data_IF_720692823931
#
_entry.id   IF_720692823931
#
_cell.length_a   1.000
_cell.length_b   1.000
_cell.length_c   1.000
_cell.angle_alpha   90.00
_cell.angle_beta   90.00
_cell.angle_gamma   90.00
#
_symmetry.space_group_name_H-M   'P 1'
#
loop_
_entity.id
_entity.type
_entity.pdbx_description
1 polymer ?
#
# COMPACT_ATOMS: atom_id res chain seq x y z
N UNK A 1 -7.29 0.55 25.71
CA UNK A 1 -7.59 1.47 25.43
C UNK A 1 -8.00 2.66 25.60
N UNK A 2 -6.69 3.30 25.90
CA UNK A 2 -6.85 4.87 26.82
C UNK A 2 -6.33 5.99 25.75
N UNK A 3 -6.33 5.86 23.91
CA UNK A 3 -6.67 6.84 23.39
C UNK A 3 -7.33 7.94 23.03
N UNK A 4 -8.72 7.18 23.50
CA UNK A 4 -9.77 8.37 23.19
C UNK A 4 -10.17 9.47 24.35
N UNK A 5 -10.05 9.25 25.88
CA UNK A 5 -10.65 9.35 26.96
C UNK A 5 -10.15 10.70 26.87
N UNK A 6 -10.82 11.73 27.17
CA UNK A 6 -11.39 12.88 26.89
C UNK A 6 -11.32 13.90 25.89
N UNK A 7 -11.79 13.48 24.63
CA UNK A 7 -12.45 13.80 23.03
C UNK A 7 -13.54 14.51 23.40
N UNK A 8 -13.88 15.58 22.51
CA UNK A 8 -15.34 16.15 22.45
C UNK A 8 -15.60 15.14 21.07
N UNK A 9 -14.95 14.26 20.62
CA UNK A 9 -15.59 13.34 19.75
C UNK A 9 -15.41 11.67 19.92
N UNK A 10 -16.92 11.66 20.13
CA UNK A 10 -16.77 9.83 19.68
C UNK A 10 -15.93 8.97 19.31
N UNK A 11 -15.04 8.12 19.40
CA UNK A 11 -14.25 7.45 18.95
C UNK A 11 -14.45 7.09 17.62
N UNK A 12 -15.89 6.93 17.03
CA UNK A 12 -16.32 6.29 16.06
C UNK A 12 -16.24 7.31 14.83
N UNK A 13 -16.49 8.53 15.26
CA UNK A 13 -16.13 9.67 14.20
C UNK A 13 -14.88 10.44 13.82
N UNK A 14 -13.93 9.50 15.00
CA UNK A 14 -12.40 10.22 15.07
C UNK A 14 -11.91 9.18 14.24
N UNK A 15 -12.22 7.67 14.08
CA UNK A 15 -12.10 6.68 13.29
C UNK A 15 -12.31 6.95 11.61
N UNK A 16 -13.28 7.47 11.54
CA UNK A 16 -14.30 7.35 10.20
C UNK A 16 -13.29 8.44 9.62
N UNK A 17 -13.37 9.47 10.41
CA UNK A 17 -12.69 11.12 9.67
C UNK A 17 -10.93 10.80 9.29
N UNK A 18 -10.47 9.82 9.97
CA UNK A 18 -8.96 9.66 9.40
C UNK A 18 -9.18 8.34 8.67
N UNK A 19 -10.13 7.09 8.42
CA UNK A 19 -10.23 6.61 7.43
C UNK A 19 -10.80 7.69 6.23
N UNK A 20 -11.40 8.33 6.53
CA UNK A 20 -12.13 9.07 4.83
C UNK A 20 -10.16 9.47 4.33
N UNK A 21 -9.65 10.49 5.25
CA UNK A 21 -8.25 10.75 4.82
C UNK A 21 -7.34 10.04 4.52
N UNK A 22 -7.21 9.10 5.39
CA UNK A 22 -5.74 8.17 4.83
C UNK A 22 -6.60 6.82 3.74
N UNK A 23 -7.80 6.66 3.75
CA UNK A 23 -7.81 5.50 2.93
C UNK A 23 -8.57 6.23 1.14
N UNK A 24 -9.39 7.46 1.57
CA UNK A 24 -9.81 7.67 0.45
C UNK A 24 -9.13 8.70 -0.25
N UNK A 25 -8.46 9.60 0.51
CA UNK A 25 -7.37 10.94 0.08
C UNK A 25 -8.52 12.16 -0.60
N UNK A 26 -9.74 11.68 0.86
CA UNK A 26 -10.38 13.36 0.41
C UNK A 26 -9.97 14.30 1.47
N UNK A 27 -9.83 15.56 0.44
CA UNK A 27 -10.01 17.00 1.03
C UNK A 27 -10.51 17.13 2.53
N UNK A 28 -10.31 18.10 3.34
CA UNK A 28 -10.61 18.65 5.30
C UNK A 28 -11.82 18.65 4.64
N UNK A 29 -12.37 19.67 3.76
CA UNK A 29 -13.78 19.95 3.47
C UNK A 29 -14.65 19.71 2.99
N UNK A 30 -13.99 18.37 1.83
CA UNK A 30 -14.83 17.41 1.77
C UNK A 30 -15.62 16.67 3.06
N UNK A 31 -15.03 16.71 3.63
CA UNK A 31 -14.85 15.29 4.39
C UNK A 31 -15.71 16.32 5.31
N UNK A 32 -15.50 17.50 5.94
CA UNK A 32 -16.63 18.63 6.58
C UNK A 32 -17.91 18.72 6.27
N UNK A 33 -17.99 18.67 4.63
CA UNK A 33 -19.03 17.95 3.92
C UNK A 33 -20.43 16.96 3.87
N UNK A 34 -19.55 15.87 4.21
CA UNK A 34 -19.63 14.64 4.54
C UNK A 34 -20.23 14.79 5.78
N UNK A 35 -19.53 15.05 7.07
CA UNK A 35 -20.02 15.13 8.15
C UNK A 35 -21.56 16.11 8.37
N UNK A 36 -21.30 17.42 8.17
CA UNK A 36 -22.62 18.18 7.64
C UNK A 36 -23.60 17.33 7.21
N UNK A 37 -23.68 16.76 6.53
CA UNK A 37 -24.89 15.50 6.06
C UNK A 37 -25.27 14.89 6.66
N UNK A 38 -24.72 14.67 7.97
CA UNK A 38 -25.25 13.69 9.03
C UNK A 38 -25.05 14.49 10.41
N UNK A 39 -25.78 15.54 10.17
CA UNK A 39 -25.91 16.49 11.25
C UNK A 39 -24.57 16.99 12.11
N UNK A 40 -23.19 16.55 12.04
CA UNK A 40 -21.91 16.78 12.48
C UNK A 40 -21.13 17.42 12.19
N UNK A 41 -21.53 18.82 12.47
CA UNK A 41 -20.63 20.18 12.42
C UNK A 41 -19.30 20.26 12.80
N UNK A 42 -18.77 19.86 11.83
CA UNK A 42 -17.38 20.15 12.26
C UNK A 42 -16.50 20.89 11.49
N UNK A 43 -15.39 22.27 12.16
CA UNK A 43 -14.88 22.78 11.05
C UNK A 43 -13.22 21.93 10.57
N UNK A 44 -13.07 22.28 9.19
CA UNK A 44 -12.01 21.17 8.66
C UNK A 44 -10.99 21.55 9.39
N UNK A 45 -10.39 22.55 10.38
CA UNK A 45 -9.07 22.65 11.11
C UNK A 45 -8.99 21.88 12.57
N UNK A 46 -10.27 21.50 13.06
CA UNK A 46 -10.68 20.65 13.40
C UNK A 46 -10.17 19.25 13.47
N UNK A 47 -10.74 18.35 11.67
CA UNK A 47 -10.23 17.31 11.13
C UNK A 47 -9.10 17.31 10.99
N UNK A 48 -8.09 18.17 11.03
CA UNK A 48 -6.65 18.45 10.34
C UNK A 48 -6.17 17.82 11.61
N UNK A 49 -6.60 18.47 13.07
CA UNK A 49 -5.94 17.81 14.25
C UNK A 49 -6.22 16.47 14.60
N UNK A 50 -7.46 16.21 14.23
CA UNK A 50 -7.96 14.73 14.57
C UNK A 50 -6.93 13.95 13.74
N UNK A 51 -6.77 14.11 12.27
CA UNK A 51 -5.77 13.48 11.37
C UNK A 51 -4.46 13.50 11.88
N UNK A 52 -3.91 14.71 12.12
CA UNK A 52 -2.56 14.51 13.06
C UNK A 52 -2.28 14.02 13.78
N UNK A 53 -3.01 13.69 14.84
CA UNK A 53 -3.30 13.14 16.28
C UNK A 53 -3.23 11.76 15.79
N UNK A 54 -4.03 10.89 15.01
CA UNK A 54 -4.75 9.96 14.82
C UNK A 54 -4.78 9.29 13.40
N UNK A 55 -3.33 9.97 12.83
CA UNK A 55 -3.38 9.20 11.37
C UNK A 55 -2.13 8.55 11.26
N UNK A 56 -1.47 8.93 12.22
CA UNK A 56 -0.04 7.43 12.29
C UNK A 56 -0.46 6.34 12.95
N UNK A 57 -1.37 6.75 14.32
CA UNK A 57 -1.66 5.10 14.58
C UNK A 57 -2.84 4.23 13.83
N UNK A 58 -4.04 5.10 12.94
CA UNK A 58 -4.99 4.42 11.68
C UNK A 58 -3.78 3.99 10.76
N UNK A 59 -2.87 4.53 9.88
CA UNK A 59 -1.93 4.12 9.37
C UNK A 59 -1.46 2.57 9.67
N UNK A 60 -1.03 2.63 10.98
CA UNK A 60 -0.25 1.47 11.08
C UNK A 60 -1.02 0.73 11.35
N UNK A 61 -2.44 0.68 12.07
CA UNK A 61 -3.18 -0.43 11.88
C UNK A 61 -4.27 -0.93 10.43
N UNK A 62 -3.78 0.26 9.66
CA UNK A 62 -4.21 -0.24 8.04
C UNK A 62 -2.87 -0.84 7.69
N UNK A 63 -1.77 -0.93 7.50
CA UNK A 63 -0.38 -0.88 7.26
C UNK A 63 -0.49 -2.53 7.88
N UNK A 64 -0.94 -3.02 9.03
CA UNK A 64 -1.17 -4.83 8.96
C UNK A 64 -1.53 -5.21 7.68
N UNK A 65 -0.84 -5.05 6.10
CA UNK A 65 -0.66 -5.65 5.25
C UNK A 65 -0.62 -7.43 5.55
N UNK A 66 -1.11 -7.97 5.03
CA UNK A 66 -1.02 -9.03 4.93
C UNK A 66 0.25 -10.24 5.09
N UNK A 67 0.93 -10.86 5.48
CA UNK A 67 1.99 -11.29 5.09
C UNK A 67 2.63 -11.97 4.20
N UNK A 68 1.52 -12.42 3.10
CA UNK A 68 1.19 -13.35 1.89
C UNK A 68 1.21 -11.88 0.66
N UNK A 69 2.42 -11.13 -0.11
CA UNK A 69 2.77 -10.90 -1.50
C UNK A 69 2.66 -11.77 -2.31
N UNK A 70 2.04 -10.71 -3.78
CA UNK A 70 1.77 -11.36 -4.94
C UNK A 70 2.70 -10.27 -5.92
N UNK A 71 3.86 -10.46 -5.86
CA UNK A 71 4.51 -9.25 -7.29
C UNK A 71 4.36 -10.17 -8.74
N UNK A 72 3.71 -9.28 -9.39
CA UNK A 72 3.80 -9.28 -10.72
C UNK A 72 3.86 -8.67 -11.84
N UNK A 73 4.54 -8.78 -13.14
CA UNK A 73 5.11 -7.85 -13.84
C UNK A 73 3.83 -8.16 -15.06
N UNK A 74 3.88 -7.37 -15.76
CA UNK A 74 2.53 -7.28 -17.19
C UNK A 74 3.46 -5.72 -17.82
N UNK A 75 2.86 -6.30 -19.09
CA UNK A 75 3.00 -5.63 -20.41
C UNK A 75 1.75 -4.38 -20.53
N UNK A 76 1.74 -3.08 -20.68
CA UNK A 76 0.18 -2.25 -20.71
C UNK A 76 1.28 -1.39 -21.91
N UNK A 77 -0.12 -0.78 -22.44
CA UNK A 77 -0.14 0.06 -23.63
C UNK A 77 -0.03 1.13 -22.66
N UNK A 78 0.41 1.94 -22.89
CA UNK A 78 0.09 3.69 -22.50
C UNK A 78 0.71 4.49 -23.90
N UNK A 79 -0.31 5.58 -24.14
CA UNK A 79 -0.20 6.22 -25.21
C UNK A 79 0.31 6.09 -26.19
N UNK A 80 0.00 4.52 -26.69
CA UNK A 80 0.45 3.99 -27.76
C UNK A 80 2.26 3.41 -28.13
N UNK A 81 2.85 3.14 -26.29
CA UNK A 81 3.95 2.61 -26.73
C UNK A 81 3.99 1.72 -25.44
N UNK A 82 4.53 0.05 -25.68
CA UNK A 82 4.87 -0.71 -24.62
C UNK A 82 5.67 -0.24 -23.18
N UNK A 83 4.72 -0.68 -22.09
CA UNK A 83 5.64 0.09 -21.15
C UNK A 83 5.26 -1.65 -20.13
N UNK A 84 6.64 -1.57 -19.09
CA UNK A 84 6.21 -2.68 -17.89
C UNK A 84 5.57 -2.59 -17.00
N UNK A 85 4.63 -2.45 -16.19
CA UNK A 85 4.31 -2.94 -15.35
C UNK A 85 3.93 -3.84 -14.07
N UNK A 86 5.03 -2.88 -13.13
CA UNK A 86 5.57 -4.00 -11.60
C UNK A 86 4.31 -3.45 -10.98
N UNK A 87 3.89 -4.40 -10.40
CA UNK A 87 2.59 -4.21 -9.44
C UNK A 87 2.54 -5.13 -8.12
N UNK A 88 2.69 -4.69 -6.71
CA UNK A 88 2.69 -5.79 -5.13
C UNK A 88 1.39 -5.63 -4.71
N UNK A 89 1.12 -7.00 -4.48
CA UNK A 89 -0.75 -7.10 -4.20
C UNK A 89 -0.74 -7.54 -2.87
N UNK A 90 -1.23 -7.28 -2.10
CA UNK A 90 -1.56 -8.77 -0.79
C UNK A 90 -2.69 -9.18 -1.11
N UNK A 91 -2.59 -10.37 -0.31
CA UNK A 91 -3.74 -11.73 -0.54
C UNK A 91 -4.96 -11.14 -0.51
N UNK A 92 -5.56 -9.88 0.30
CA UNK A 92 -6.57 -9.56 0.06
C UNK A 92 -7.04 -8.87 -0.73
N UNK A 93 -5.57 -8.51 -2.25
CA UNK A 93 -6.47 -8.09 -3.35
C UNK A 93 -6.14 -6.72 -3.33
N UNK A 94 -5.23 -5.97 -1.97
CA UNK A 94 -5.10 -5.12 -2.12
C UNK A 94 -3.86 -4.37 -2.58
N UNK A 95 -3.51 -3.10 -3.29
CA UNK A 95 -2.13 -2.93 -4.02
C UNK A 95 -1.43 -2.21 -2.96
N UNK A 96 -0.30 -2.85 -2.80
CA UNK A 96 0.86 -2.09 -1.90
C UNK A 96 1.72 -0.89 -2.76
N UNK A 97 2.04 -1.32 -3.91
CA UNK A 97 2.31 -0.11 -5.00
C UNK A 97 2.34 -0.63 -6.48
N UNK A 98 2.24 0.33 -7.43
CA UNK A 98 2.77 -0.07 -8.73
C UNK A 98 3.58 1.29 -9.15
N UNK A 99 4.18 0.41 -9.90
CA UNK A 99 5.70 1.10 -10.59
C UNK A 99 5.65 0.58 -12.16
N UNK A 100 4.97 1.90 -12.87
CA UNK A 100 5.26 1.68 -14.39
C UNK A 100 7.03 2.48 -14.83
N UNK A 101 7.23 1.76 -16.51
CA UNK A 101 9.08 1.66 -16.69
C UNK A 101 8.41 1.28 -17.83
N UNK A 102 9.28 2.35 -19.01
CA UNK A 102 9.08 1.83 -20.29
C UNK A 102 10.20 0.74 -21.01
N UNK A 103 11.22 0.28 -19.97
CA UNK A 103 11.85 -0.89 -19.92
C UNK A 103 12.33 -1.53 -18.92
N UNK A 104 12.51 -2.80 -18.90
CA UNK A 104 12.65 -4.11 -18.15
C UNK A 104 14.17 -3.86 -17.66
N UNK A 105 13.90 -3.43 -17.35
CA UNK A 105 15.06 -2.68 -15.76
C UNK A 105 14.89 -3.32 -14.64
N UNK A 106 16.04 -3.90 -14.16
CA UNK A 106 17.01 -4.82 -13.07
C UNK A 106 16.95 -3.87 -11.79
N UNK A 107 17.43 -3.02 -12.34
CA UNK A 107 17.54 -1.58 -10.77
C UNK A 107 16.10 -1.18 -10.74
N UNK A 108 15.65 -1.20 -11.50
CA UNK A 108 14.03 -0.20 -11.19
C UNK A 108 13.13 -1.43 -10.25
N UNK A 109 13.44 -2.92 -10.79
CA UNK A 109 12.82 -3.70 -10.13
C UNK A 109 13.17 -3.85 -8.60
N UNK A 110 14.30 -3.73 -8.41
CA UNK A 110 15.32 -3.47 -7.35
C UNK A 110 14.77 -2.48 -6.41
N UNK A 111 14.67 -1.22 -6.73
CA UNK A 111 14.28 -0.73 -6.27
C UNK A 111 13.16 -0.36 -5.32
N UNK A 112 12.08 -0.68 -6.64
CA UNK A 112 10.53 -1.13 -5.67
C UNK A 112 10.48 -1.92 -5.08
N UNK A 113 11.07 -3.44 -5.19
CA UNK A 113 11.39 -4.59 -3.56
C UNK A 113 11.35 -3.91 -2.94
N UNK A 114 12.73 -2.89 -2.69
CA UNK A 114 13.05 -2.33 -1.23
C UNK A 114 12.31 -1.39 -1.29
N UNK A 115 11.98 -0.51 -2.08
CA UNK A 115 10.92 0.35 -1.45
C UNK A 115 9.75 -0.18 -0.76
N UNK A 116 8.72 -1.22 -1.35
CA UNK A 116 7.86 -1.77 -0.60
C UNK A 116 8.33 -2.56 0.76
N UNK A 117 9.25 -2.83 0.75
CA UNK A 117 10.15 -4.03 2.08
C UNK A 117 10.07 -2.68 2.94
N UNK A 118 10.53 -1.47 2.91
CA UNK A 118 10.92 -0.65 3.77
C UNK A 118 9.66 0.18 4.50
N UNK A 119 8.38 0.42 3.33
CA UNK A 119 7.09 1.11 3.03
C UNK A 119 6.57 -0.56 4.21
N UNK A 120 6.52 -1.36 4.43
CA UNK A 120 5.33 -2.39 4.31
C UNK A 120 5.66 -3.18 5.76
N UNK A 121 7.53 -3.73 5.81
CA UNK A 121 8.32 -4.23 6.53
C UNK A 121 8.96 -5.51 5.54
N UNK A 122 8.93 -6.64 6.37
CA UNK A 122 9.22 -7.87 5.78
C UNK A 122 7.85 -8.99 5.32
N UNK A 123 7.62 -9.59 4.16
CA UNK A 123 6.67 -10.69 4.08
C UNK A 123 6.68 -12.17 4.50
N UNK A 124 6.15 -12.78 5.02
CA UNK A 124 5.65 -14.37 5.38
C UNK A 124 6.25 -14.77 4.23
N UNK A 125 5.33 -14.75 2.99
CA UNK A 125 5.49 -15.11 1.87
C UNK A 125 5.45 -14.52 0.51
N UNK A 126 6.40 -14.70 -0.24
CA UNK A 126 6.43 -13.45 -1.42
C UNK A 126 6.41 -14.67 -2.60
N UNK A 127 5.16 -14.27 -3.51
CA UNK A 127 5.45 -14.71 -4.86
C UNK A 127 5.23 -13.87 -5.41
N UNK A 128 6.11 -14.51 -6.58
CA UNK A 128 6.52 -13.57 -8.03
C UNK A 128 6.26 -14.23 -9.13
N UNK A 129 6.04 -13.75 -10.68
CA UNK A 129 6.11 -14.05 -11.71
C UNK A 129 7.34 -14.58 -11.72
N UNK A 130 7.80 -15.90 -13.05
CA UNK A 130 9.04 -16.40 -13.24
C UNK A 130 9.95 -15.09 -14.64
N UNK A 131 9.56 -14.06 -14.35
CA UNK A 131 10.50 -12.81 -14.93
C UNK A 131 11.72 -13.11 -14.43
N UNK A 132 12.82 -12.89 -14.92
CA UNK A 132 14.43 -13.22 -14.25
C UNK A 132 14.52 -11.60 -13.77
N UNK A 133 14.27 -10.68 -14.11
CA UNK A 133 14.06 -9.30 -13.45
C UNK A 133 13.97 -9.54 -11.84
N UNK A 134 12.62 -10.19 -11.79
CA UNK A 134 12.46 -10.16 -10.55
C UNK A 134 13.08 -11.08 -10.15
N UNK A 135 13.48 -12.25 -10.30
CA UNK A 135 14.44 -13.38 -9.50
C UNK A 135 16.03 -13.09 -9.32
N UNK A 136 16.33 -12.39 -10.10
CA UNK A 136 17.92 -11.69 -9.65
C UNK A 136 17.45 -10.58 -8.65
N UNK A 137 16.36 -9.93 -8.44
CA UNK A 137 16.55 -8.64 -7.93
C UNK A 137 16.18 -9.00 -6.57
N UNK A 138 15.18 -10.10 -6.06
CA UNK A 138 14.75 -10.90 -5.16
C UNK A 138 16.48 -11.34 -4.66
N UNK A 139 17.15 -12.23 -5.22
CA UNK A 139 18.47 -12.84 -4.84
C UNK A 139 19.10 -11.83 -4.48
N UNK A 140 19.24 -10.99 -4.91
CA UNK A 140 19.84 -9.75 -4.74
C UNK A 140 19.87 -9.01 -3.08
N UNK A 141 17.83 -8.55 -3.05
CA UNK A 141 17.64 -8.28 -1.89
C UNK A 141 17.69 -9.51 -0.60
N UNK A 142 17.93 -10.50 -1.01
CA UNK A 142 18.13 -11.99 0.22
C UNK A 142 19.45 -11.57 0.28
N UNK A 143 20.73 -11.03 -0.31
CA UNK A 143 22.49 -11.21 0.25
C UNK A 143 22.32 -9.92 0.98
N UNK A 144 21.63 -9.08 0.60
CA UNK A 144 21.17 -7.77 1.49
C UNK A 144 20.37 -7.79 2.77
N UNK A 145 19.91 -8.72 2.65
CA UNK A 145 19.28 -9.21 4.44
C UNK A 145 17.77 -8.15 4.51
N UNK A 146 17.17 -8.08 3.29
CA UNK A 146 16.03 -7.54 3.28
C UNK A 146 15.10 -8.51 3.70
N UNK A 147 14.82 -9.67 3.25
CA UNK A 147 14.55 -10.69 3.15
C UNK A 147 14.84 -12.61 3.96
N UNK A 148 15.00 -12.26 5.05
CA UNK A 148 15.67 -13.06 5.62
C UNK A 148 15.00 -14.24 6.19
N UNK A 149 13.29 -14.16 6.45
CA UNK A 149 12.31 -15.07 6.56
C UNK A 149 11.39 -15.34 6.07
N UNK A 150 10.89 -14.58 4.80
CA UNK A 150 10.52 -14.70 3.47
C UNK A 150 10.40 -15.67 2.65
N UNK A 151 9.47 -16.55 2.88
CA UNK A 151 9.51 -17.60 2.05
C UNK A 151 9.31 -17.17 0.52
N UNK A 152 10.01 -17.29 -0.60
CA UNK A 152 9.92 -17.24 -1.80
C UNK A 152 8.89 -18.22 -2.58
N UNK A 153 8.26 -18.28 -3.34
CA UNK A 153 7.83 -18.89 -4.15
C UNK A 153 6.98 -18.44 -6.07
N UNK A 154 7.65 -19.12 -6.88
CA UNK A 154 7.40 -18.53 -8.38
C UNK A 154 5.47 -19.16 -8.45
N UNK A 155 5.16 -18.44 -9.27
CA UNK A 155 4.03 -19.27 -9.80
C UNK A 155 4.64 -20.22 -11.24
N UNK A 156 3.82 -20.72 -10.88
CA UNK A 156 4.37 -22.33 -11.35
C UNK A 156 3.68 -22.08 -12.93
N UNK A 157 2.50 -21.57 -13.31
CA UNK A 157 1.37 -21.02 -14.44
C UNK A 157 1.70 -19.72 -14.77
N UNK A 158 1.51 -19.00 -16.12
CA UNK A 158 1.54 -17.98 -16.36
C UNK A 158 -0.16 -17.91 -16.66
N UNK A 159 -0.38 -17.36 -15.36
CA UNK A 159 -2.12 -16.16 -15.52
C UNK A 159 -2.01 -16.06 -17.19
N UNK A 160 -2.39 -16.43 -18.22
CA UNK A 160 -2.72 -15.69 -19.54
C UNK A 160 -3.73 -14.59 -18.87
N UNK A 161 -3.55 -13.79 -18.34
CA UNK A 161 -4.48 -12.31 -18.71
C UNK A 161 -4.76 -11.67 -20.44
N UNK A 162 -6.38 -11.52 -20.28
CA UNK A 162 -6.90 -11.26 -21.12
C UNK A 162 -6.43 -9.88 -21.95
#
# INVERSE_FOLDING_TARGET
MRYFKGKQFKKDIILVVALYYCRFSLGYRDISGILNERDISVHPTTLMCLVHEYGTLIYQIWKKVRSVWHLDATYIKVKGEWCYLYRAIDEGGHTLDIQLRKTRDYQAVYMFMKGIVKAFGEPTVLTTDKGPALLCAFEKLLNNCFYKHTKHCTLRTCLKSF
#
